data_IF_547477857537
#
_entry.id   IF_547477857537
#
_cell.length_a   1.000
_cell.length_b   1.000
_cell.length_c   1.000
_cell.angle_alpha   90.00
_cell.angle_beta   90.00
_cell.angle_gamma   90.00
#
_symmetry.space_group_name_H-M   'P 1'
#
loop_
_entity.id
_entity.type
_entity.pdbx_description
1 polymer ?
#
# COMPACT_ATOMS: atom_id res chain seq x y z
N UNK A 1 -24.87 32.67 -4.15
CA UNK A 1 -23.63 32.49 -3.59
C UNK A 1 -22.99 31.37 -3.67
N UNK A 2 -21.69 31.74 -4.19
CA UNK A 2 -20.73 30.73 -4.55
C UNK A 2 -19.26 31.11 -3.64
N UNK A 3 -18.32 30.33 -4.13
CA UNK A 3 -17.21 30.56 -3.35
C UNK A 3 -15.76 30.24 -4.29
N UNK A 4 -14.79 31.19 -4.84
CA UNK A 4 -13.78 30.77 -4.83
C UNK A 4 -12.70 29.96 -3.78
N UNK A 5 -12.00 28.82 -4.38
CA UNK A 5 -10.61 28.06 -3.73
C UNK A 5 -9.82 27.93 -4.43
N UNK A 6 -8.93 28.63 -3.17
CA UNK A 6 -7.28 28.79 -3.63
C UNK A 6 -6.86 27.36 -2.98
N UNK A 7 -6.13 26.51 -3.58
CA UNK A 7 -5.59 25.19 -3.09
C UNK A 7 -4.50 24.76 -3.79
N UNK A 8 -3.38 24.88 -3.06
CA UNK A 8 -2.02 24.34 -3.78
C UNK A 8 -1.13 23.88 -3.25
N UNK A 9 -0.22 23.10 -3.59
CA UNK A 9 0.97 22.00 -2.55
C UNK A 9 2.05 23.43 -2.63
N UNK A 10 3.29 23.49 -1.72
CA UNK A 10 4.24 24.45 -1.52
C UNK A 10 4.01 25.68 -0.93
N UNK A 11 3.34 26.01 -1.75
CA UNK A 11 2.85 27.85 -1.23
C UNK A 11 0.77 27.92 -2.02
N UNK A 12 0.90 29.03 -1.79
CA UNK A 12 -1.07 29.61 -2.09
C UNK A 12 -0.90 29.68 -3.47
N UNK A 13 -1.62 28.96 -4.66
CA UNK A 13 -1.66 29.88 -5.55
C UNK A 13 -2.13 30.97 -5.48
N UNK A 14 -2.00 31.57 -6.62
CA UNK A 14 -2.49 33.33 -7.10
C UNK A 14 -3.44 33.30 -7.81
N UNK A 15 -3.69 31.78 -8.28
CA UNK A 15 -5.02 32.16 -9.18
C UNK A 15 -6.35 31.13 -8.46
N UNK A 16 -7.29 31.38 -8.84
CA UNK A 16 -8.64 30.50 -8.33
C UNK A 16 -8.21 29.01 -8.73
N UNK A 17 -8.31 28.33 -8.00
CA UNK A 17 -8.17 26.74 -8.36
C UNK A 17 -9.54 26.50 -8.84
N UNK A 18 -10.82 26.81 -8.05
CA UNK A 18 -12.65 25.89 -8.00
C UNK A 18 -13.14 27.17 -7.76
N UNK A 19 -14.35 27.14 -8.31
CA UNK A 19 -15.17 28.24 -8.40
C UNK A 19 -16.53 27.36 -7.65
N UNK A 20 -16.99 27.15 -6.87
CA UNK A 20 -18.02 26.06 -5.86
C UNK A 20 -19.10 26.66 -5.51
N UNK A 21 -20.28 26.11 -6.02
CA UNK A 21 -21.79 26.86 -5.29
C UNK A 21 -22.07 25.91 -4.25
N UNK A 22 -21.20 25.10 -3.58
CA UNK A 22 -21.60 24.36 -2.09
C UNK A 22 -20.69 24.68 -1.11
N UNK A 23 -20.74 24.48 0.08
CA UNK A 23 -19.80 24.67 1.13
C UNK A 23 -18.42 23.24 1.06
N UNK A 24 -18.33 22.84 -0.09
CA UNK A 24 -16.96 21.43 -0.22
C UNK A 24 -16.75 21.92 -1.26
N UNK A 25 -15.20 21.59 -1.19
CA UNK A 25 -14.64 20.96 -2.67
C UNK A 25 -13.72 20.05 -2.15
N UNK A 26 -13.81 19.05 -3.50
CA UNK A 26 -13.24 17.72 -3.31
C UNK A 26 -11.57 17.88 -3.91
N UNK A 27 -10.84 17.66 -3.43
CA UNK A 27 -9.30 17.53 -3.94
C UNK A 27 -9.41 16.19 -4.59
N UNK A 28 -8.09 16.04 -5.62
CA UNK A 28 -7.95 15.24 -6.08
C UNK A 28 -6.71 14.29 -5.28
N UNK A 29 -6.38 13.16 -5.60
CA UNK A 29 -5.41 12.63 -5.28
C UNK A 29 -3.87 13.76 -4.70
N UNK A 30 -3.70 13.19 -3.64
CA UNK A 30 -3.11 14.21 -2.20
C UNK A 30 -1.50 14.18 -2.46
N UNK A 31 -0.38 14.77 -2.83
CA UNK A 31 0.61 13.84 -2.51
C UNK A 31 0.98 13.64 -1.32
N UNK A 32 1.93 12.68 -1.00
CA UNK A 32 2.30 12.24 0.63
C UNK A 32 3.54 13.39 1.26
N UNK A 33 3.49 13.44 1.95
CA UNK A 33 4.65 13.93 3.05
C UNK A 33 4.61 16.20 1.95
N UNK A 34 3.46 15.93 1.60
CA UNK A 34 3.12 17.41 1.31
C UNK A 34 2.55 18.50 2.38
N UNK A 35 3.47 19.79 2.42
CA UNK A 35 2.60 20.86 2.98
C UNK A 35 1.58 21.47 1.37
N UNK A 36 0.19 21.10 2.02
CA UNK A 36 -0.88 22.40 0.98
C UNK A 36 -1.98 23.69 1.91
N UNK A 37 -1.62 24.42 0.87
CA UNK A 37 -2.24 25.90 1.32
C UNK A 37 -3.54 26.19 0.77
N UNK A 38 -4.84 26.77 1.13
CA UNK A 38 -6.05 27.07 0.94
C UNK A 38 -6.34 27.81 2.03
N UNK A 39 -7.49 28.89 1.20
CA UNK A 39 -8.10 30.27 0.96
C UNK A 39 -8.93 29.96 0.68
N UNK A 40 -10.57 30.99 0.85
CA UNK A 40 -11.82 30.74 0.47
C UNK A 40 -11.86 32.48 0.08
N UNK A 41 -12.65 32.83 -0.96
CA UNK A 41 -13.69 34.13 -1.21
C UNK A 41 -14.87 33.96 -1.18
N UNK A 42 -15.71 34.13 -0.41
CA UNK A 42 -17.04 34.01 -0.89
C UNK A 42 -17.37 35.12 -1.40
N UNK A 43 -18.30 34.54 -2.65
CA UNK A 43 -19.07 35.66 -3.66
C UNK A 43 -20.70 36.08 -3.68
N UNK A 44 -21.22 36.93 -3.79
CA UNK A 44 -22.33 36.74 -4.21
C UNK A 44 -22.77 37.80 -4.85
N UNK A 45 -24.15 38.14 -5.37
CA UNK A 45 -24.32 39.61 -6.12
C UNK A 45 -24.07 40.69 -6.05
N UNK A 46 -23.14 41.06 -5.12
CA UNK A 46 -23.07 42.70 -4.25
C UNK A 46 -21.56 42.26 -4.22
N UNK A 47 -20.84 40.90 -4.99
CA UNK A 47 -19.26 41.25 -5.23
C UNK A 47 -18.46 39.99 -4.31
N UNK A 48 -17.42 39.93 -4.02
CA UNK A 48 -16.18 39.50 -3.16
C UNK A 48 -16.65 39.58 -1.83
N UNK A 49 -16.71 38.82 -1.14
CA UNK A 49 -16.57 39.20 0.91
C UNK A 49 -14.79 39.48 1.06
N UNK A 50 -14.47 39.39 1.93
CA UNK A 50 -13.23 39.49 2.49
C UNK A 50 -12.62 37.90 2.34
N UNK A 51 -11.59 38.15 1.74
CA UNK A 51 -10.49 36.77 1.79
C UNK A 51 -10.41 35.94 2.85
N UNK A 52 -10.67 34.74 3.20
CA UNK A 52 -10.74 33.97 4.60
C UNK A 52 -8.94 34.25 4.85
N UNK A 53 -8.40 33.75 6.07
CA UNK A 53 -6.97 33.62 6.33
C UNK A 53 -6.37 32.48 5.46
N UNK A 54 -5.44 32.54 4.91
CA UNK A 54 -4.46 31.42 4.36
C UNK A 54 -4.13 30.37 5.77
N UNK A 55 -5.37 29.14 5.19
CA UNK A 55 -4.58 27.64 6.19
C UNK A 55 -3.43 26.53 5.80
N UNK A 56 -2.97 26.18 6.72
CA UNK A 56 -2.63 24.92 5.95
C UNK A 56 -3.18 23.61 6.62
N UNK A 57 -2.14 22.33 5.58
CA UNK A 57 -1.99 21.10 6.42
C UNK A 57 -0.81 20.18 5.53
N UNK A 58 -0.17 19.57 6.19
CA UNK A 58 0.73 18.42 5.55
C UNK A 58 0.22 16.99 5.66
N UNK A 59 -0.03 16.50 4.42
CA UNK A 59 -0.39 15.26 4.63
C UNK A 59 0.81 14.09 5.11
N UNK A 60 0.22 13.00 5.45
CA UNK A 60 1.27 12.21 6.28
C UNK A 60 2.17 11.75 5.71
N UNK A 61 3.55 11.54 5.96
CA UNK A 61 4.84 10.73 5.49
C UNK A 61 4.15 9.47 4.93
N UNK A 62 4.90 9.07 4.23
CA UNK A 62 4.41 7.97 3.20
C UNK A 62 3.33 7.26 3.08
N UNK A 63 3.14 6.20 2.02
CA UNK A 63 2.06 5.48 1.46
C UNK A 63 1.18 4.78 2.52
N UNK A 64 -0.41 5.26 2.59
CA UNK A 64 -0.95 4.43 3.57
C UNK A 64 -1.70 3.25 2.89
N UNK A 65 -1.14 2.08 3.37
CA UNK A 65 -1.13 0.70 2.46
C UNK A 65 -2.69 0.34 3.13
N UNK A 66 -3.57 -0.17 2.76
CA UNK A 66 -4.46 -0.47 2.69
C UNK A 66 -4.11 -1.85 3.93
N UNK A 67 -4.80 -2.39 4.99
CA UNK A 67 -4.71 -3.70 5.71
C UNK A 67 -5.57 -4.80 5.35
N UNK A 68 -5.45 -5.63 4.72
CA UNK A 68 -6.58 -6.74 4.29
C UNK A 68 -6.97 -7.55 5.48
N UNK A 69 -8.19 -7.82 5.37
CA UNK A 69 -8.65 -8.70 6.65
C UNK A 69 -9.52 -10.22 6.14
N UNK A 70 -9.50 -10.91 6.66
CA UNK A 70 -9.72 -12.53 6.47
C UNK A 70 -10.63 -13.22 7.91
N UNK A 71 -11.64 -13.96 7.07
CA UNK A 71 -12.89 -14.56 8.04
C UNK A 71 -12.59 -15.98 8.51
N UNK A 72 -11.32 -16.52 8.00
CA UNK A 72 -11.27 -18.40 8.00
C UNK A 72 -9.89 -17.89 9.26
N UNK A 73 -9.93 -19.82 9.13
CA UNK A 73 -8.56 -20.08 10.41
C UNK A 73 -7.35 -19.38 9.26
N UNK A 74 -6.55 -19.30 10.34
CA UNK A 74 -5.49 -19.00 9.77
C UNK A 74 -4.26 -20.02 9.69
N UNK A 75 -4.05 -20.20 8.16
CA UNK A 75 -2.94 -21.42 7.54
C UNK A 75 -1.45 -20.47 7.46
N UNK A 76 -0.39 -20.48 8.61
CA UNK A 76 0.30 -19.68 8.63
C UNK A 76 1.56 -19.63 7.50
N UNK A 77 2.16 -18.69 7.41
CA UNK A 77 3.17 -18.20 6.87
C UNK A 77 4.13 -18.10 7.94
N UNK A 78 5.56 -18.93 7.82
CA UNK A 78 6.20 -19.73 8.88
C UNK A 78 7.43 -18.53 8.42
N UNK A 79 8.12 -18.67 7.55
CA UNK A 79 8.79 -18.23 7.21
C UNK A 79 8.91 -17.02 5.92
N UNK A 80 9.54 -15.75 5.85
CA UNK A 80 10.07 -15.21 4.61
C UNK A 80 11.33 -15.06 4.64
N UNK A 81 11.95 -15.41 3.34
CA UNK A 81 13.87 -14.83 3.11
C UNK A 81 13.62 -14.08 1.90
N UNK A 82 14.12 -12.78 2.03
CA UNK A 82 14.42 -12.31 0.69
C UNK A 82 15.82 -11.08 1.24
N UNK A 83 16.67 -11.43 0.17
CA UNK A 83 18.33 -10.55 0.66
C UNK A 83 18.31 -11.23 1.82
N UNK A 84 18.78 -9.95 2.53
CA UNK A 84 19.29 -10.27 4.33
C UNK A 84 17.96 -10.83 4.94
N UNK A 85 16.66 -10.69 4.38
CA UNK A 85 15.81 -10.52 5.22
C UNK A 85 15.58 -12.23 5.80
N UNK A 86 15.59 -12.77 6.79
CA UNK A 86 14.98 -13.85 7.63
C UNK A 86 13.76 -14.03 8.52
N UNK A 87 12.86 -14.02 8.10
CA UNK A 87 11.47 -13.47 9.10
C UNK A 87 11.09 -14.46 9.52
N UNK A 88 11.20 -15.33 10.40
CA UNK A 88 10.76 -16.56 11.42
C UNK A 88 8.89 -15.85 11.86
N UNK A 89 8.19 -16.36 12.09
CA UNK A 89 6.76 -16.37 12.73
C UNK A 89 6.11 -17.66 13.11
N UNK A 90 5.00 -17.96 13.84
CA UNK A 90 4.58 -18.87 13.97
C UNK A 90 4.26 -20.04 12.93
N UNK A 91 4.64 -21.16 13.70
CA UNK A 91 4.01 -22.20 12.19
C UNK A 91 2.65 -23.19 13.14
N UNK A 92 1.73 -22.62 13.90
CA UNK A 92 0.61 -23.10 14.55
C UNK A 92 -0.37 -23.03 13.75
N UNK A 93 -1.63 -23.71 13.22
CA UNK A 93 -2.42 -23.77 13.09
C UNK A 93 -3.40 -23.61 13.69
N UNK A 94 -4.93 -22.53 13.47
CA UNK A 94 -5.49 -21.36 13.90
C UNK A 94 -5.11 -20.05 14.87
N UNK A 95 -3.75 -19.97 15.18
CA UNK A 95 -2.85 -19.39 15.71
C UNK A 95 -2.60 -17.98 14.91
N UNK A 96 -2.02 -17.10 15.90
CA UNK A 96 -2.03 -15.85 14.63
C UNK A 96 -3.08 -15.13 14.37
N UNK A 97 -2.24 -13.57 14.20
CA UNK A 97 -3.37 -12.54 13.57
C UNK A 97 -2.95 -13.27 12.03
N UNK A 98 -4.53 -12.51 11.35
CA UNK A 98 -5.00 -12.97 9.76
C UNK A 98 -4.14 -11.73 9.05
N UNK A 99 -3.24 -11.14 9.89
CA UNK A 99 -2.71 -9.75 9.40
C UNK A 99 -1.10 -9.74 9.98
N UNK A 100 -0.16 -9.77 10.32
CA UNK A 100 1.14 -9.51 10.97
C UNK A 100 2.09 -8.38 10.04
N UNK A 101 2.07 -7.72 10.96
CA UNK A 101 2.66 -6.44 10.33
C UNK A 101 4.46 -6.32 10.79
N UNK A 102 5.25 -6.59 9.97
CA UNK A 102 6.35 -6.47 10.25
C UNK A 102 7.26 -5.39 9.46
N UNK A 103 6.81 -4.20 9.32
CA UNK A 103 7.18 -3.25 8.69
C UNK A 103 8.82 -2.46 9.36
N UNK A 104 8.75 -2.96 10.25
CA UNK A 104 9.88 -2.78 10.81
C UNK A 104 11.49 -3.51 10.29
N UNK A 105 11.51 -4.82 9.63
CA UNK A 105 11.79 -5.59 8.88
C UNK A 105 12.12 -5.38 7.58
N UNK A 106 13.51 -4.86 7.09
CA UNK A 106 13.50 -4.52 6.02
C UNK A 106 15.22 -4.78 5.64
N UNK A 107 15.46 -4.62 3.87
CA UNK A 107 16.66 -4.96 3.34
C UNK A 107 16.91 -3.84 2.70
N UNK A 108 18.03 -3.82 1.80
CA UNK A 108 18.59 -3.03 1.33
C UNK A 108 18.80 -4.35 -0.57
N UNK A 109 17.60 -3.48 -1.19
CA UNK A 109 18.03 -4.19 -2.91
C UNK A 109 18.41 -3.21 -3.72
N UNK A 110 19.34 -3.58 -4.90
CA UNK A 110 19.65 -2.54 -5.82
C UNK A 110 19.43 -3.04 -6.99
N UNK A 111 18.53 -2.21 -8.20
CA UNK A 111 17.80 -1.84 -8.85
C UNK A 111 18.84 -2.61 -10.48
N UNK A 112 17.79 -3.23 -10.94
CA UNK A 112 18.15 -4.65 -12.63
C UNK A 112 18.81 -5.87 -11.44
N UNK A 113 19.30 -6.26 -10.26
CA UNK A 113 19.54 -6.85 -9.68
C UNK A 113 18.28 -8.08 -9.67
N UNK A 114 19.18 -9.38 -9.52
CA UNK A 114 17.66 -10.52 -9.22
C UNK A 114 17.94 -10.94 -7.63
N UNK A 115 17.05 -11.26 -6.62
CA UNK A 115 16.67 -11.88 -5.40
C UNK A 115 16.03 -13.23 -5.43
N UNK A 116 16.32 -13.86 -4.87
CA UNK A 116 15.13 -14.53 -4.51
C UNK A 116 14.51 -14.64 -3.12
N UNK A 117 13.25 -14.90 -3.61
CA UNK A 117 11.86 -14.40 -2.42
C UNK A 117 11.61 -15.98 -2.30
N UNK A 118 11.82 -16.16 -1.15
CA UNK A 118 11.31 -18.01 -0.20
C UNK A 118 10.39 -17.29 0.50
N UNK A 119 9.28 -18.25 0.59
CA UNK A 119 8.12 -18.20 1.62
C UNK A 119 7.80 -20.02 1.75
N UNK A 120 7.82 -20.21 3.21
CA UNK A 120 7.55 -21.01 3.82
C UNK A 120 5.91 -20.79 4.76
N UNK A 121 5.20 -21.92 4.58
CA UNK A 121 3.97 -21.83 5.47
C UNK A 121 3.54 -23.63 5.47
N UNK A 122 2.63 -23.84 6.40
CA UNK A 122 1.70 -24.62 6.69
C UNK A 122 0.13 -24.63 6.04
N UNK A 123 0.06 -26.13 5.49
CA UNK A 123 -1.33 -26.14 4.76
C UNK A 123 -2.51 -26.31 5.76
N UNK A 124 -2.06 -26.40 7.06
CA UNK A 124 -3.10 -26.89 8.39
C UNK A 124 -3.90 -28.27 7.62
N UNK A 125 -3.34 -29.02 6.96
CA UNK A 125 -4.13 -29.84 5.91
C UNK A 125 -4.28 -30.13 4.78
N UNK A 126 -4.45 -31.29 4.22
CA UNK A 126 -4.41 -31.86 2.83
C UNK A 126 -5.60 -30.68 1.70
N UNK A 127 -4.66 -29.13 1.59
CA UNK A 127 -5.08 -28.03 0.97
C UNK A 127 -3.84 -27.77 0.25
N UNK A 128 -4.42 -27.15 -1.17
CA UNK A 128 -3.73 -26.20 -1.38
C UNK A 128 -3.22 -24.91 -1.40
N UNK A 129 -2.58 -24.21 -1.14
CA UNK A 129 -2.24 -23.05 -0.87
C UNK A 129 -1.55 -22.17 -2.18
N UNK A 130 -1.95 -20.85 -2.29
CA UNK A 130 -1.39 -20.11 -3.33
C UNK A 130 -0.51 -18.89 -2.59
N UNK A 131 0.23 -18.54 -3.23
CA UNK A 131 1.59 -17.57 -2.55
C UNK A 131 1.57 -16.27 -3.59
N UNK A 132 0.93 -15.42 -3.23
CA UNK A 132 1.01 -14.02 -3.87
C UNK A 132 1.91 -13.21 -3.30
N UNK A 133 2.84 -12.11 -3.74
CA UNK A 133 3.60 -11.07 -3.49
C UNK A 133 3.06 -9.73 -4.36
N UNK A 134 3.15 -8.75 -3.22
CA UNK A 134 3.09 -7.48 -4.12
C UNK A 134 4.12 -6.49 -3.49
N UNK A 135 4.51 -5.92 -4.36
CA UNK A 135 5.89 -4.92 -4.13
C UNK A 135 5.65 -3.45 -4.70
N UNK A 136 5.65 -2.86 -4.10
CA UNK A 136 5.45 -1.34 -4.52
C UNK A 136 6.79 -0.28 -4.99
N UNK A 137 6.72 -0.38 -6.40
CA UNK A 137 7.82 -0.28 -6.75
C UNK A 137 8.06 1.08 -6.87
N UNK A 138 6.89 2.17 -7.26
CA UNK A 138 6.91 3.24 -7.53
C UNK A 138 6.68 4.62 -6.10
N UNK A 139 6.44 3.85 -5.18
CA UNK A 139 6.37 4.24 -3.82
C UNK A 139 5.43 5.73 -3.58
N UNK A 140 4.08 4.68 -4.50
CA UNK A 140 2.85 6.38 -4.24
C UNK A 140 1.56 5.12 -3.21
N UNK A 141 2.58 4.36 -2.72
CA UNK A 141 1.23 3.39 -1.52
C UNK A 141 -0.22 2.73 -1.77
N UNK A 142 0.58 2.01 -3.07
CA UNK A 142 -0.44 0.94 -3.19
C UNK A 142 0.39 -0.11 -4.12
N UNK A 143 -0.88 -1.24 -4.77
CA UNK A 143 0.35 -2.33 -5.04
C UNK A 143 -0.70 -2.73 -6.25
N UNK A 144 -1.39 -1.78 -7.15
CA UNK A 144 -2.30 -1.79 -8.31
C UNK A 144 -1.49 -1.52 -10.00
N UNK A 145 0.08 -1.28 -9.72
CA UNK A 145 0.61 -1.08 -11.09
C UNK A 145 1.08 -2.26 -11.75
N UNK A 146 1.21 -1.92 -12.75
CA UNK A 146 1.88 -2.81 -13.59
C UNK A 146 3.64 -3.74 -13.42
N UNK A 147 3.54 -5.05 -12.56
CA UNK A 147 4.66 -5.62 -12.25
C UNK A 147 5.05 -5.62 -10.95
N UNK A 148 3.73 -5.21 -10.32
CA UNK A 148 4.43 -4.77 -9.04
C UNK A 148 3.55 -5.99 -7.72
N UNK A 149 2.67 -6.97 -9.09
CA UNK A 149 2.72 -8.43 -8.01
C UNK A 149 2.96 -9.67 -9.04
N UNK A 150 3.30 -10.96 -7.98
CA UNK A 150 4.19 -12.12 -8.48
C UNK A 150 3.27 -13.09 -7.97
N UNK A 151 2.97 -13.87 -8.78
CA UNK A 151 2.77 -15.24 -8.58
C UNK A 151 4.15 -16.08 -7.88
N UNK A 152 4.19 -16.74 -6.71
CA UNK A 152 5.14 -17.22 -6.34
C UNK A 152 5.39 -18.77 -6.54
N UNK A 153 4.12 -19.37 -6.50
CA UNK A 153 3.28 -20.53 -6.14
C UNK A 153 2.73 -21.37 -5.44
N UNK A 154 2.28 -22.53 -5.37
CA UNK A 154 1.52 -23.08 -4.72
C UNK A 154 2.89 -24.25 -3.35
N UNK A 155 1.75 -24.12 -2.29
CA UNK A 155 2.23 -25.10 -1.17
C UNK A 155 1.27 -26.25 -1.11
N UNK A 156 1.67 -27.38 -0.68
CA UNK A 156 0.44 -28.64 -1.14
C UNK A 156 0.28 -29.73 0.16
N UNK A 157 0.00 -29.75 1.07
CA UNK A 157 -0.65 -30.95 1.81
C UNK A 157 0.72 -30.85 2.39
N UNK A 158 1.18 -29.99 3.24
CA UNK A 158 2.00 -29.94 4.15
C UNK A 158 2.24 -28.87 5.05
N UNK A 159 2.87 -29.27 6.28
CA UNK A 159 3.18 -28.62 7.33
C UNK A 159 4.64 -26.87 7.57
N UNK A 160 5.75 -27.69 6.08
CA UNK A 160 6.59 -26.62 6.33
C UNK A 160 7.05 -26.38 4.53
N UNK A 161 5.92 -26.39 3.98
CA UNK A 161 6.16 -26.30 1.95
C UNK A 161 6.64 -24.88 2.09
N UNK A 162 7.57 -24.88 1.33
CA UNK A 162 8.45 -23.68 0.75
C UNK A 162 7.99 -22.93 -0.86
N UNK A 163 7.89 -22.14 -1.36
CA UNK A 163 7.94 -21.96 -2.79
C UNK A 163 8.79 -21.04 -2.59
N UNK A 164 9.83 -20.35 -4.23
CA UNK A 164 10.85 -19.52 -4.39
C UNK A 164 10.29 -19.00 -5.54
N UNK A 165 10.43 -18.17 -5.87
CA UNK A 165 10.56 -16.99 -6.96
C UNK A 165 12.20 -16.16 -7.17
N UNK A 166 12.42 -15.98 -8.23
CA UNK A 166 13.79 -14.81 -8.43
C UNK A 166 13.18 -13.58 -8.82
N UNK A 167 13.43 -12.58 -8.21
CA UNK A 167 12.24 -10.88 -8.48
C UNK A 167 13.71 -10.01 -8.90
N UNK A 168 13.22 -9.67 -9.80
CA UNK A 168 14.36 -9.11 -10.43
C UNK A 168 13.56 -7.39 -9.95
N UNK A 169 14.25 -6.66 -9.31
CA UNK A 169 14.14 -5.43 -8.94
C UNK A 169 14.31 -4.33 -10.35
N UNK A 170 13.00 -3.73 -10.63
CA UNK A 170 13.27 -2.86 -11.95
C UNK A 170 14.13 -1.89 -12.01
N UNK A 171 14.48 -1.45 -12.85
CA UNK A 171 15.42 -0.42 -13.07
C UNK A 171 14.53 0.66 -12.82
N UNK A 172 13.30 1.13 -13.27
CA UNK A 172 12.26 2.02 -13.37
C UNK A 172 11.83 2.36 -11.59
N UNK A 173 12.16 1.46 -10.75
CA UNK A 173 12.02 1.33 -9.16
C UNK A 173 12.21 2.95 -8.68
N UNK A 174 11.45 3.88 -8.11
CA UNK A 174 11.87 4.64 -7.23
C UNK A 174 12.58 3.92 -5.74
N UNK A 175 13.74 4.81 -5.67
CA UNK A 175 14.83 4.24 -4.37
C UNK A 175 14.35 4.90 -3.57
N UNK A 176 14.21 4.45 -2.22
CA UNK A 176 13.83 4.72 -1.24
C UNK A 176 12.92 3.51 -0.25
N UNK A 177 12.23 3.85 0.69
CA UNK A 177 11.71 2.35 1.53
C UNK A 177 10.63 2.16 0.88
N UNK A 178 9.84 1.71 0.88
CA UNK A 178 9.09 0.64 -0.01
C UNK A 178 8.39 -0.45 1.14
N UNK A 179 7.45 -0.61 0.54
CA UNK A 179 6.49 -2.25 1.56
C UNK A 179 6.46 -2.86 0.01
N UNK A 180 6.83 -4.70 0.49
CA UNK A 180 6.70 -5.84 0.35
C UNK A 180 5.21 -6.38 1.25
N UNK A 181 3.99 -6.87 0.20
CA UNK A 181 2.84 -7.93 1.10
C UNK A 181 3.07 -8.77 0.79
N UNK A 182 2.69 -9.99 1.30
CA UNK A 182 3.17 -11.57 1.08
C UNK A 182 1.43 -11.95 1.39
N UNK A 183 0.90 -12.63 0.54
CA UNK A 183 -0.66 -13.37 0.73
C UNK A 183 -0.80 -14.68 1.00
N UNK A 184 -1.17 -15.64 1.26
CA UNK A 184 -0.91 -17.26 0.97
C UNK A 184 -2.52 -17.03 1.34
N UNK A 185 -3.43 -18.48 0.20
CA UNK A 185 -4.64 -18.04 0.15
C UNK A 185 -5.25 -19.66 -0.12
N UNK A 186 -6.11 -20.32 0.53
CA UNK A 186 -6.83 -21.75 -0.19
C UNK A 186 -7.53 -21.37 -2.01
N UNK A 187 -7.27 -22.00 -2.41
CA UNK A 187 -8.08 -22.19 -3.61
C UNK A 187 -8.28 -20.60 -4.39
N UNK A 188 -7.12 -20.88 -4.47
CA UNK A 188 -6.48 -19.52 -5.69
C UNK A 188 -5.88 -18.05 -5.22
N UNK A 189 -5.02 -17.53 -6.28
CA UNK A 189 -4.27 -16.38 -5.68
C UNK A 189 -5.08 -15.31 -5.29
N UNK A 190 -4.44 -14.83 -4.19
CA UNK A 190 -5.27 -13.43 -3.97
C UNK A 190 -5.22 -12.13 -5.74
N UNK A 191 -6.33 -11.59 -5.77
CA UNK A 191 -6.94 -10.52 -6.31
C UNK A 191 -6.50 -9.81 -5.89
N UNK A 192 -6.07 -8.83 -4.70
CA UNK A 192 -5.35 -7.23 -4.61
C UNK A 192 -4.96 -7.51 -3.57
N UNK A 193 -3.65 -6.92 -3.25
CA UNK A 193 -3.03 -6.65 -2.15
C UNK A 193 -3.84 -6.59 -0.79
N UNK A 194 -4.89 -5.54 -1.01
CA UNK A 194 -6.26 -4.99 -0.15
C UNK A 194 -7.39 -6.07 0.27
N UNK A 195 -7.06 -7.60 -0.36
CA UNK A 195 -8.70 -8.51 -0.19
C UNK A 195 -9.21 -8.23 1.21
N UNK A 196 -10.27 -8.25 1.46
CA UNK A 196 -11.10 -8.62 2.44
C UNK A 196 -12.03 -9.20 2.65
N UNK A 197 -12.54 -10.07 3.74
CA UNK A 197 -13.51 -11.22 3.20
C UNK A 197 -13.25 -12.18 2.83
N UNK A 198 -12.07 -12.87 2.99
CA UNK A 198 -11.75 -14.52 1.99
C UNK A 198 -11.50 -15.08 3.31
#
# INVERSE_FOLDING_TARGET
>A
TSYDVYFGAGSLPGAVTANVATNSYTTGTLLANTTYYWRIVAKNGCGNAATSATFSFTTAGGPCYCVPTFISSVEPISNVRFSTINNTSTNTCGTGADYENFSTVSTTVLKTLTYNLSVTGNTCGNFTNYIRVYVDWNIDGDFLDAGESFDLGTIVNTVNGEVTLPITIPASATTGATRMRIMKRYNGYSTSACQTGT
#
